data_IF_628694035282
#
_entry.id   IF_628694035282
#
_cell.length_a   1.000
_cell.length_b   1.000
_cell.length_c   1.000
_cell.angle_alpha   90.00
_cell.angle_beta   90.00
_cell.angle_gamma   90.00
#
_symmetry.space_group_name_H-M   'P 1'
#
loop_
_entity.id
_entity.type
_entity.pdbx_description
1 polymer ?
#
# COMPACT_ATOMS: atom_id res chain seq x y z
N UNK A 1 -5.16 -30.53 -8.39
CA UNK A 1 -4.49 -29.15 -8.42
C UNK A 1 -3.94 -29.07 -6.83
N UNK A 2 -2.26 -29.13 -7.06
CA UNK A 2 -1.42 -28.76 -6.12
C UNK A 2 -1.88 -27.62 -5.11
N UNK A 3 -1.63 -27.90 -4.16
CA UNK A 3 -1.83 -26.57 -3.08
C UNK A 3 -0.26 -25.63 -3.04
N UNK A 4 -0.27 -24.66 -2.80
CA UNK A 4 1.08 -23.71 -2.24
C UNK A 4 1.54 -24.45 -1.23
N UNK A 5 2.67 -24.42 -1.19
CA UNK A 5 3.57 -24.64 0.21
C UNK A 5 3.29 -23.50 1.16
N UNK A 6 3.46 -23.49 2.35
CA UNK A 6 3.46 -22.04 3.16
C UNK A 6 4.36 -21.40 2.59
N UNK A 7 5.92 -21.83 2.17
CA UNK A 7 7.12 -20.75 1.76
C UNK A 7 6.50 -20.28 0.44
N UNK A 8 5.70 -21.04 -0.30
CA UNK A 8 5.52 -19.94 -2.03
C UNK A 8 4.15 -19.43 -1.98
N UNK A 9 3.30 -19.29 -0.75
CA UNK A 9 2.37 -18.87 -0.14
C UNK A 9 2.95 -17.66 0.14
N UNK A 10 3.92 -17.54 1.25
CA UNK A 10 4.96 -16.08 1.68
C UNK A 10 5.49 -15.40 0.37
N UNK A 11 6.31 -16.32 -0.53
CA UNK A 11 6.77 -15.53 -1.45
C UNK A 11 5.53 -14.93 -2.60
N UNK A 12 4.61 -15.63 -2.59
CA UNK A 12 3.63 -14.68 -3.67
C UNK A 12 2.85 -13.21 -2.80
N UNK A 13 2.82 -13.61 -1.35
CA UNK A 13 2.55 -12.41 -0.58
C UNK A 13 3.36 -11.67 -0.54
N UNK A 14 5.06 -11.40 -0.52
CA UNK A 14 5.68 -10.79 -0.34
C UNK A 14 5.98 -10.08 -1.98
N UNK A 15 5.70 -11.06 -3.35
CA UNK A 15 5.85 -10.23 -4.27
C UNK A 15 4.74 -9.30 -4.44
N UNK A 16 3.57 -9.43 -3.95
CA UNK A 16 2.47 -8.84 -3.92
C UNK A 16 2.43 -7.58 -3.23
N UNK A 17 2.98 -7.80 -1.99
CA UNK A 17 3.69 -6.50 -1.80
C UNK A 17 4.79 -5.13 -2.43
N UNK A 18 5.46 -5.77 -3.01
CA UNK A 18 6.44 -4.96 -3.47
C UNK A 18 5.63 -4.84 -5.06
N UNK A 19 4.98 -5.35 -5.59
CA UNK A 19 4.20 -4.97 -6.57
C UNK A 19 3.28 -3.71 -6.47
N UNK A 20 2.11 -4.00 -4.98
CA UNK A 20 1.78 -2.80 -4.76
C UNK A 20 2.21 -1.18 -4.31
N UNK A 21 2.76 -1.89 -3.42
CA UNK A 21 4.06 -0.39 -3.19
C UNK A 21 4.26 0.40 -4.68
N UNK A 22 4.86 -0.28 -5.31
CA UNK A 22 5.01 0.29 -6.79
C UNK A 22 3.57 0.70 -7.43
N UNK A 23 2.74 0.06 -7.63
CA UNK A 23 1.64 0.57 -8.08
C UNK A 23 1.02 1.59 -7.43
N UNK A 24 0.72 2.00 -6.18
CA UNK A 24 0.63 3.04 -5.40
C UNK A 24 1.72 4.35 -5.57
N UNK A 25 3.13 3.65 -5.76
CA UNK A 25 3.71 5.15 -6.35
C UNK A 25 3.49 5.62 -7.91
N UNK A 26 3.16 4.23 -8.62
CA UNK A 26 2.80 5.49 -10.02
C UNK A 26 1.34 5.70 -9.72
N UNK A 27 0.40 5.33 -9.17
CA UNK A 27 -0.47 6.05 -9.34
C UNK A 27 -0.36 7.81 -8.45
N UNK A 28 -0.12 7.69 -7.47
CA UNK A 28 0.52 8.61 -6.76
C UNK A 28 1.41 9.54 -7.99
N UNK A 29 2.48 9.54 -8.60
CA UNK A 29 3.21 10.25 -9.83
C UNK A 29 2.36 10.53 -10.69
N UNK A 30 1.70 9.59 -11.32
CA UNK A 30 0.92 8.95 -12.39
C UNK A 30 -0.82 9.62 -13.02
N UNK A 31 -1.02 9.13 -11.87
CA UNK A 31 -2.74 8.98 -11.84
C UNK A 31 -3.13 7.81 -11.96
N UNK A 32 -4.10 6.89 -12.03
CA UNK A 32 -4.68 6.08 -12.40
C UNK A 32 -5.91 6.01 -13.76
N UNK A 33 -5.94 7.11 -14.06
CA UNK A 33 -7.19 7.17 -15.32
C UNK A 33 -8.21 6.62 -15.16
N UNK A 34 -9.11 6.11 -13.74
CA UNK A 34 -10.09 5.42 -13.69
C UNK A 34 -11.22 6.11 -13.67
N UNK A 35 -12.10 6.05 -14.64
CA UNK A 35 -13.18 7.03 -15.18
C UNK A 35 -14.31 6.74 -14.10
N UNK A 36 -14.74 5.78 -13.15
CA UNK A 36 -14.91 5.36 -12.30
C UNK A 36 -14.34 5.69 -10.87
N UNK A 37 -13.48 6.21 -10.80
CA UNK A 37 -12.96 6.12 -9.24
C UNK A 37 -11.94 7.63 -9.26
N UNK A 38 -11.74 8.45 -8.03
CA UNK A 38 -10.42 9.16 -8.12
C UNK A 38 -9.35 8.64 -7.80
N UNK A 39 -8.26 8.96 -7.48
CA UNK A 39 -6.97 8.17 -7.56
C UNK A 39 -6.68 8.01 -6.25
N UNK A 40 -7.01 9.06 -5.42
CA UNK A 40 -7.22 8.82 -3.88
C UNK A 40 -8.00 7.35 -3.64
N UNK A 41 -9.04 6.99 -4.18
CA UNK A 41 -9.87 6.04 -4.25
C UNK A 41 -8.81 4.80 -4.03
N UNK A 42 -8.55 4.88 -5.68
CA UNK A 42 -7.23 3.39 -6.08
C UNK A 42 -5.97 3.56 -5.48
N UNK A 43 -5.26 4.58 -4.39
CA UNK A 43 -4.16 4.73 -3.80
C UNK A 43 -4.59 4.02 -2.30
N UNK A 44 -5.90 4.15 -1.75
CA UNK A 44 -6.33 3.76 -0.65
C UNK A 44 -6.57 2.14 -0.53
N UNK A 45 -7.05 1.40 -2.00
CA UNK A 45 -7.67 0.20 -1.75
C UNK A 45 -5.91 -0.58 -2.08
N UNK A 46 -5.12 0.05 -3.04
CA UNK A 46 -3.97 -0.51 -3.20
C UNK A 46 -3.47 -0.88 -1.70
N UNK A 47 -3.27 0.18 -0.74
CA UNK A 47 -2.82 0.14 0.69
C UNK A 47 -3.16 -0.64 1.27
N UNK A 48 -4.84 -1.13 1.37
CA UNK A 48 -5.29 -2.33 1.78
C UNK A 48 -5.02 -3.49 1.71
N UNK A 49 -4.61 -3.76 0.32
CA UNK A 49 -4.31 -4.93 -0.17
C UNK A 49 -2.64 -5.43 0.47
N UNK A 50 -1.90 -4.21 0.35
CA UNK A 50 -0.56 -4.37 1.07
C UNK A 50 -0.77 -4.87 2.77
N UNK A 51 -1.66 -3.89 3.34
CA UNK A 51 -1.85 -4.35 5.05
C UNK A 51 -2.73 -5.75 4.80
N UNK A 52 -3.37 -6.54 4.39
CA UNK A 52 -3.89 -7.55 3.90
C UNK A 52 -3.15 -8.96 3.68
N UNK A 53 -2.59 -8.39 3.05
CA UNK A 53 -1.05 -9.37 2.71
C UNK A 53 0.11 -9.35 3.87
N UNK A 54 0.07 -8.29 4.31
CA UNK A 54 0.74 -8.49 5.62
C UNK A 54 0.83 -8.97 6.86
N UNK A 55 -1.26 -9.30 7.23
CA UNK A 55 -1.70 -9.98 7.74
C UNK A 55 -1.26 -10.76 7.55
N UNK A 56 -2.13 -11.61 6.41
CA UNK A 56 -1.98 -13.12 6.05
C UNK A 56 -0.29 -13.49 6.18
N UNK A 57 1.08 -12.93 6.46
CA UNK A 57 2.35 -13.00 6.33
C UNK A 57 2.37 -13.59 7.53
N UNK A 58 2.35 -12.78 8.42
CA UNK A 58 1.79 -13.18 9.87
C UNK A 58 1.43 -14.08 10.34
N UNK A 59 -0.34 -14.49 9.53
CA UNK A 59 -1.16 -15.80 9.78
C UNK A 59 0.32 -16.93 9.48
N UNK A 60 0.63 -16.89 8.52
CA UNK A 60 1.21 -17.84 7.89
C UNK A 60 2.53 -18.20 8.97
N UNK A 61 3.36 -17.42 9.10
CA UNK A 61 4.92 -17.41 9.57
C UNK A 61 4.18 -18.14 11.38
N UNK A 62 3.38 -17.20 11.89
CA UNK A 62 3.04 -18.05 13.55
C UNK A 62 2.33 -19.47 13.26
N UNK A 63 1.68 -20.15 12.22
CA UNK A 63 1.12 -21.00 11.85
C UNK A 63 2.45 -22.31 11.84
N UNK A 64 2.87 -21.41 10.71
CA UNK A 64 4.11 -23.03 10.60
C UNK A 64 5.59 -22.72 11.35
N UNK A 65 5.62 -21.59 11.92
CA UNK A 65 7.14 -21.18 12.55
C UNK A 65 8.29 -20.83 11.67
N UNK A 66 7.63 -20.05 10.63
CA UNK A 66 8.30 -19.23 9.85
C UNK A 66 8.91 -18.30 9.94
N UNK A 67 10.21 -17.75 9.96
CA UNK A 67 10.80 -16.22 10.23
C UNK A 67 9.83 -15.27 9.14
N UNK A 68 9.49 -14.45 9.99
CA UNK A 68 9.31 -13.18 9.41
C UNK A 68 9.90 -13.06 8.17
N UNK A 69 9.64 -12.70 6.75
CA UNK A 69 10.28 -12.06 5.97
C UNK A 69 10.41 -10.58 5.52
N UNK A 70 11.41 -9.98 5.40
CA UNK A 70 12.10 -8.95 5.28
C UNK A 70 10.80 -7.79 4.74
N UNK A 71 9.97 -8.40 3.54
CA UNK A 71 9.03 -7.38 3.07
C UNK A 71 7.69 -7.23 4.34
N UNK A 72 7.83 -8.06 5.34
CA UNK A 72 6.99 -7.21 6.41
C UNK A 72 7.21 -5.63 6.65
N UNK A 73 8.95 -5.26 6.29
CA UNK A 73 8.76 -4.33 7.21
C UNK A 73 9.08 -3.01 6.31
N UNK A 74 8.96 -3.08 4.93
CA UNK A 74 9.06 -2.31 3.84
C UNK A 74 7.27 -1.42 4.18
N UNK A 75 7.89 0.00 3.95
CA UNK A 75 6.52 0.91 4.96
C UNK A 75 5.04 0.77 3.82
N UNK A 76 4.53 0.57 4.73
CA UNK A 76 3.16 0.37 3.84
C UNK A 76 2.59 2.08 3.48
N UNK A 77 2.32 2.27 2.18
CA UNK A 77 1.83 3.53 1.85
C UNK A 77 0.67 4.31 2.79
N UNK A 78 1.26 5.71 2.82
CA UNK A 78 -0.11 6.51 3.38
C UNK A 78 -1.18 6.52 3.04
N UNK A 79 -2.49 6.43 4.09
CA UNK A 79 -3.97 6.60 3.62
C UNK A 79 -3.47 8.20 2.82
N UNK A 80 -4.43 8.50 1.91
CA UNK A 80 -4.81 9.66 1.45
C UNK A 80 -6.24 10.15 1.44
N UNK A 81 -6.73 11.01 1.22
CA UNK A 81 -8.21 11.73 0.83
C UNK A 81 -8.43 10.83 -0.33
N UNK A 82 -10.13 10.26 -0.09
CA UNK A 82 -10.94 9.26 -1.45
C UNK A 82 -10.79 10.03 -2.25
N UNK A 83 -10.99 11.54 -2.20
CA UNK A 83 -11.33 12.60 -3.77
C UNK A 83 -9.84 12.69 -4.37
N UNK A 84 -8.55 12.73 -3.61
CA UNK A 84 -7.37 13.16 -3.77
C UNK A 84 -7.22 12.07 -5.72
N UNK A 85 -6.98 13.28 -6.13
CA UNK A 85 -6.47 13.34 -7.96
C UNK A 85 -5.06 13.48 -7.87
N UNK A 86 -3.70 12.68 -8.20
CA UNK A 86 -2.55 12.80 -8.12
C UNK A 86 -2.46 13.40 -9.83
N UNK A 87 -3.64 12.90 -10.57
CA UNK A 87 -2.99 13.63 -11.90
C UNK A 87 -3.54 15.45 -11.82
N UNK A 88 -4.37 15.50 -11.49
CA UNK A 88 -4.84 16.92 -11.08
C UNK A 88 -3.49 17.26 -10.29
N UNK A 89 -3.14 17.12 -9.54
CA UNK A 89 -1.73 17.74 -8.84
C UNK A 89 -0.70 17.80 -9.47
N UNK A 90 -0.71 16.96 -10.81
CA UNK A 90 0.76 17.86 -12.31
C UNK A 90 0.24 18.87 -12.75
N UNK A 91 -1.32 18.99 -12.80
CA UNK A 91 -1.32 19.83 -14.04
C UNK A 91 -2.06 21.33 -12.56
N UNK A 92 -2.21 21.19 -11.80
CA UNK A 92 -3.04 22.58 -10.79
C UNK A 92 -1.56 22.30 -9.76
N UNK A 93 -0.21 22.35 -10.19
CA UNK A 93 0.70 22.13 -8.79
C UNK A 93 1.01 23.34 -7.63
N UNK A 94 0.38 24.78 -8.55
CA UNK A 94 0.42 25.97 -7.85
C UNK A 94 -0.61 25.95 -6.29
N UNK A 95 -2.18 25.14 -6.94
CA UNK A 95 -3.34 24.81 -6.09
C UNK A 95 -2.84 24.14 -5.24
N UNK A 96 -2.10 22.55 -5.22
CA UNK A 96 -1.89 21.52 -4.34
C UNK A 96 -0.87 21.61 -3.73
N UNK A 97 0.33 22.55 -3.70
CA UNK A 97 1.14 22.68 -2.99
C UNK A 97 1.29 22.11 -1.75
N UNK A 98 0.66 22.81 -1.16
CA UNK A 98 0.50 22.75 0.22
C UNK A 98 -0.41 21.36 1.14
N UNK A 99 -1.30 20.56 -0.17
CA UNK A 99 -2.25 19.49 0.00
C UNK A 99 -1.82 18.00 0.29
N UNK A 100 -1.27 18.07 -0.42
CA UNK A 100 -0.41 16.60 -0.75
C UNK A 100 0.38 16.41 0.47
N UNK A 101 1.40 17.21 0.59
CA UNK A 101 2.35 16.90 1.77
C UNK A 101 1.80 16.86 2.86
N UNK A 102 1.18 17.55 3.18
CA UNK A 102 0.52 17.46 4.76
C UNK A 102 -0.32 16.57 4.53
N UNK A 103 -1.01 15.74 3.65
CA UNK A 103 -1.59 14.22 3.84
C UNK A 103 -0.64 12.84 4.25
N UNK A 104 0.29 13.48 3.09
CA UNK A 104 1.51 12.38 3.36
C UNK A 104 2.17 12.67 4.59
N UNK A 105 2.32 13.30 5.31
CA UNK A 105 2.93 13.27 6.79
C UNK A 105 2.11 12.97 7.49
N UNK A 106 0.78 13.13 7.64
CA UNK A 106 -0.44 12.80 8.26
C UNK A 106 -0.22 11.02 8.64
N UNK A 107 -0.55 10.70 7.13
CA UNK A 107 -0.83 9.25 6.71
C UNK A 107 0.33 8.58 6.95
N UNK A 108 1.43 8.99 7.02
CA UNK A 108 2.78 8.36 7.89
C UNK A 108 2.87 8.03 8.80
N UNK A 109 2.26 9.01 9.86
CA UNK A 109 1.98 8.46 11.17
C UNK A 109 1.39 7.48 11.79
N UNK A 110 0.00 7.32 11.01
CA UNK A 110 -0.91 6.35 11.18
C UNK A 110 -0.27 5.06 10.13
N UNK A 111 0.46 5.20 9.72
CA UNK A 111 1.25 3.63 9.25
C UNK A 111 1.79 3.08 10.20
N UNK A 112 2.57 3.93 10.55
CA UNK A 112 3.82 3.12 11.59
C UNK A 112 3.05 2.77 12.67
N UNK A 113 1.74 3.90 13.17
CA UNK A 113 1.14 3.03 14.45
C UNK A 113 0.21 1.58 13.84
N UNK A 114 -0.04 1.36 12.63
CA UNK A 114 -0.50 0.14 11.96
C UNK A 114 0.23 -0.61 12.65
N UNK A 115 1.63 -0.47 11.65
CA UNK A 115 2.93 -1.37 11.72
C UNK A 115 3.29 -1.74 13.18
N UNK A 116 2.99 -1.14 14.01
CA UNK A 116 3.10 -1.54 15.48
C UNK A 116 2.33 -2.42 16.14
N UNK A 117 1.35 -2.58 15.43
CA UNK A 117 0.28 -3.45 16.16
C UNK A 117 0.60 -5.30 15.33
N UNK A 118 1.34 -5.19 14.15
CA UNK A 118 1.97 -6.28 13.84
C UNK A 118 3.03 -7.03 15.10
#
# INVERSE_FOLDING_TARGET
MKKKTPEQELKALCNNIRQEIDHWEHINQNGCNDPGYADGTNMNLTRNHIIYAKRQIVEICERHGIPIPEEMYLPTPPQVDDYYMASMKQKRRVDMIGHPERITTKRIKYDTEQLSLF
#
